data_IF_449024997222
#
_entry.id   IF_449024997222
#
_cell.length_a   1.000
_cell.length_b   1.000
_cell.length_c   1.000
_cell.angle_alpha   90.00
_cell.angle_beta   90.00
_cell.angle_gamma   90.00
#
_symmetry.space_group_name_H-M   'P 1'
#
loop_
_entity.id
_entity.type
_entity.pdbx_description
1 polymer ?
#
# COMPACT_ATOMS: atom_id res chain seq x y z
N UNK A 1 -16.65 -35.27 -1.11
CA UNK A 1 -15.73 -34.52 -2.02
C UNK A 1 -14.85 -33.15 -1.48
N UNK A 2 -13.51 -33.61 -1.47
CA UNK A 2 -13.16 -32.11 -1.37
C UNK A 2 -13.71 -31.02 -2.36
N UNK A 3 -13.64 -30.06 -2.03
CA UNK A 3 -14.53 -28.67 -3.70
C UNK A 3 -12.87 -28.64 -3.73
N UNK A 4 -12.88 -28.47 -5.00
CA UNK A 4 -11.68 -27.93 -5.44
C UNK A 4 -11.18 -26.28 -5.80
N UNK A 5 -12.65 -25.57 -4.82
CA UNK A 5 -12.70 -24.09 -4.59
C UNK A 5 -11.60 -23.85 -4.18
N UNK A 6 -10.06 -23.45 -4.86
CA UNK A 6 -9.37 -22.51 -4.14
C UNK A 6 -9.88 -21.26 -3.32
N UNK A 7 -10.18 -21.12 -2.26
CA UNK A 7 -10.54 -20.20 -1.27
C UNK A 7 -9.46 -18.30 -1.62
N UNK A 8 -9.99 -17.63 -1.06
CA UNK A 8 -9.64 -16.20 -1.40
C UNK A 8 -8.28 -16.35 -0.85
N UNK A 9 -8.54 -17.13 0.77
CA UNK A 9 -7.37 -16.96 1.59
C UNK A 9 -5.84 -17.95 1.54
N UNK A 10 -6.33 -19.10 0.55
CA UNK A 10 -5.26 -20.06 -0.15
C UNK A 10 -4.77 -19.10 -0.99
N UNK A 11 -5.26 -18.33 -2.14
CA UNK A 11 -4.81 -17.68 -2.75
C UNK A 11 -3.76 -16.09 -2.51
N UNK A 12 -4.45 -16.12 -1.20
CA UNK A 12 -3.33 -14.82 -0.26
C UNK A 12 -2.08 -15.18 0.40
N UNK A 13 -2.28 -16.65 0.43
CA UNK A 13 -1.33 -17.04 0.88
C UNK A 13 -0.26 -17.57 -0.14
N UNK A 14 -0.21 -17.96 -1.19
CA UNK A 14 0.30 -17.82 -2.46
C UNK A 14 1.01 -16.53 -2.84
N UNK A 15 0.38 -15.53 -2.54
CA UNK A 15 1.15 -14.56 -2.53
C UNK A 15 2.37 -14.13 -2.63
N UNK A 16 3.95 -14.51 -3.60
CA UNK A 16 5.02 -14.25 -3.69
C UNK A 16 5.80 -13.04 -2.97
N UNK A 17 6.44 -12.58 -2.52
CA UNK A 17 6.98 -11.54 -2.03
C UNK A 17 9.05 -11.83 -2.13
N UNK A 18 9.01 -10.97 -3.48
CA UNK A 18 10.89 -11.12 -3.41
C UNK A 18 11.49 -10.51 -2.50
N UNK A 19 13.04 -10.65 -2.49
CA UNK A 19 13.78 -10.21 -2.03
C UNK A 19 13.74 -8.36 -1.82
N UNK A 20 13.76 -8.05 -0.99
CA UNK A 20 14.33 -6.35 -0.88
C UNK A 20 15.72 -5.79 -1.87
N UNK A 21 15.77 -4.92 -2.95
CA UNK A 21 16.95 -4.47 -3.19
C UNK A 21 16.89 -3.15 -2.74
N UNK A 22 17.85 -2.42 -2.49
CA UNK A 22 18.33 -0.61 -2.37
C UNK A 22 19.21 -0.54 -3.31
N UNK A 23 18.83 0.46 -3.69
CA UNK A 23 19.87 1.90 -4.13
C UNK A 23 20.51 2.58 -3.02
N UNK A 24 20.90 3.74 -3.55
CA UNK A 24 20.86 4.75 -2.31
C UNK A 24 20.01 5.46 -1.97
N UNK A 25 19.37 5.70 -2.94
CA UNK A 25 18.07 6.49 -2.21
C UNK A 25 16.56 5.87 -1.73
N UNK A 26 16.34 4.51 -2.41
CA UNK A 26 15.12 3.92 -2.10
C UNK A 26 15.29 2.34 -2.36
N UNK A 27 14.66 1.80 -1.49
CA UNK A 27 13.77 0.44 -1.33
C UNK A 27 13.29 0.03 -2.22
N UNK A 28 13.42 -1.31 -2.72
CA UNK A 28 12.86 -1.77 -4.07
C UNK A 28 12.09 -3.36 -3.73
N UNK A 29 10.83 -3.48 -3.84
CA UNK A 29 10.13 -5.08 -3.70
C UNK A 29 9.70 -5.41 -5.17
N UNK A 30 8.88 -6.63 -5.62
CA UNK A 30 8.07 -7.05 -6.62
C UNK A 30 7.18 -7.67 -5.45
N UNK A 31 5.90 -7.67 -5.62
CA UNK A 31 4.95 -8.63 -4.85
C UNK A 31 4.55 -9.41 -6.40
N UNK A 32 4.82 -10.88 -6.48
CA UNK A 32 3.94 -11.66 -7.45
C UNK A 32 2.53 -12.14 -6.95
N UNK A 33 1.62 -11.51 -7.91
CA UNK A 33 -0.28 -12.53 -7.27
C UNK A 33 -0.08 -13.66 -8.28
N UNK A 34 -1.01 -14.00 -7.46
CA UNK A 34 -1.26 -15.63 -7.88
C UNK A 34 -2.83 -15.30 -9.62
N UNK A 35 -2.16 -15.65 -10.39
CA UNK A 35 -3.04 -15.49 -11.83
C UNK A 35 -4.54 -16.03 -11.26
N UNK A 36 -4.89 -16.38 -10.48
CA UNK A 36 -6.28 -16.67 -10.41
C UNK A 36 -7.40 -15.48 -9.91
N UNK A 37 -6.13 -14.80 -8.81
CA UNK A 37 -6.31 -13.79 -8.44
C UNK A 37 -6.68 -12.61 -8.89
N UNK A 38 -6.06 -12.39 -10.04
CA UNK A 38 -6.20 -11.01 -11.13
C UNK A 38 -7.44 -11.06 -11.73
N UNK A 39 -7.99 -12.35 -11.32
CA UNK A 39 -9.58 -12.58 -12.50
C UNK A 39 -10.90 -12.23 -11.37
N UNK A 40 -9.94 -11.91 -9.83
CA UNK A 40 -10.80 -11.84 -8.55
C UNK A 40 -10.80 -10.38 -8.66
N UNK A 41 -9.85 -9.72 -8.93
CA UNK A 41 -9.80 -8.05 -8.90
C UNK A 41 -10.54 -7.40 -9.76
N UNK A 42 -11.40 -6.15 -9.56
CA UNK A 42 -12.06 -5.42 -10.15
C UNK A 42 -11.78 -4.87 -11.27
N UNK A 43 -12.50 -4.57 -12.58
CA UNK A 43 -11.87 -4.58 -13.77
C UNK A 43 -11.76 -2.95 -13.42
N UNK A 44 -11.94 -1.85 -12.93
CA UNK A 44 -11.84 -0.60 -12.60
C UNK A 44 -10.34 -0.89 -11.93
N UNK A 45 -9.65 -1.37 -11.39
CA UNK A 45 -8.23 -1.89 -11.30
C UNK A 45 -7.25 -2.25 -12.50
N UNK A 46 -7.45 -2.44 -13.55
CA UNK A 46 -6.94 -2.90 -14.76
C UNK A 46 -7.35 -1.01 -15.70
N UNK A 47 -5.96 -0.95 -16.48
CA UNK A 47 -5.70 -0.20 -17.25
C UNK A 47 -6.90 -0.47 -18.29
N UNK A 48 -7.38 0.86 -19.22
CA UNK A 48 -8.85 0.38 -19.99
C UNK A 48 -8.14 -0.02 -21.07
N UNK A 49 -6.42 0.16 -22.02
CA UNK A 49 -6.28 -0.04 -22.92
C UNK A 49 -4.83 -1.36 -22.45
N UNK A 50 -5.06 -1.88 -21.74
CA UNK A 50 -4.04 -3.16 -20.78
C UNK A 50 -4.23 -3.74 -19.81
N UNK A 51 -4.29 -5.73 -19.83
CA UNK A 51 -4.58 -6.35 -18.94
C UNK A 51 -3.85 -6.56 -17.84
N UNK A 52 -2.87 -5.07 -17.52
CA UNK A 52 -2.13 -4.79 -16.45
C UNK A 52 -3.04 -3.88 -15.25
N UNK A 53 -2.69 -3.99 -14.17
CA UNK A 53 -2.81 -3.57 -12.97
C UNK A 53 -2.85 -2.07 -13.34
N UNK A 54 -3.37 -1.23 -12.95
CA UNK A 54 -3.22 0.72 -12.69
C UNK A 54 -2.49 0.93 -11.86
N UNK A 55 -2.05 2.09 -11.49
CA UNK A 55 -0.97 2.78 -10.06
C UNK A 55 -2.16 2.18 -8.99
N UNK A 56 -2.31 1.53 -8.07
CA UNK A 56 -2.99 1.40 -6.99
C UNK A 56 -2.48 2.07 -6.17
N UNK A 57 -3.40 2.35 -5.07
CA UNK A 57 -3.34 3.00 -3.50
C UNK A 57 -2.83 1.89 -2.61
N UNK A 58 -2.12 2.88 -1.43
CA UNK A 58 -2.35 1.84 -0.13
C UNK A 58 -3.15 1.05 -0.22
N UNK A 59 -4.57 1.87 0.16
CA UNK A 59 -5.72 1.03 0.98
C UNK A 59 -5.69 -0.14 -0.35
N UNK A 60 -6.30 0.17 -1.34
CA UNK A 60 -6.43 -0.46 -2.68
C UNK A 60 -5.35 -2.29 -2.70
N UNK A 61 -4.27 -2.24 -2.50
CA UNK A 61 -3.42 -3.12 -2.66
C UNK A 61 -3.41 -3.90 -1.65
N UNK A 62 -3.84 -3.17 -0.85
CA UNK A 62 -3.89 -3.93 0.91
C UNK A 62 -5.50 -4.67 1.17
N UNK A 63 -6.71 -3.81 -0.13
CA UNK A 63 -7.67 -4.69 -0.09
C UNK A 63 -7.68 -6.30 -0.78
N UNK A 64 -6.70 -6.07 -1.79
CA UNK A 64 -6.31 -7.23 -2.44
C UNK A 64 -5.56 -8.33 -1.95
N UNK A 65 -5.12 -7.75 -0.40
CA UNK A 65 -4.50 -8.62 0.33
C UNK A 65 -2.89 -8.91 0.23
N UNK A 66 -2.23 -8.09 0.01
CA UNK A 66 -1.24 -7.74 0.02
C UNK A 66 -0.39 -7.16 1.32
N UNK A 67 0.10 -7.76 2.21
CA UNK A 67 0.43 -7.77 3.40
C UNK A 67 1.98 -6.73 3.09
N UNK A 68 2.27 -5.83 4.04
CA UNK A 68 3.89 -5.32 4.15
C UNK A 68 3.97 -3.92 4.78
N UNK A 69 4.82 -3.58 4.95
CA UNK A 69 5.42 -2.67 6.14
C UNK A 69 4.75 -1.59 5.59
N UNK A 70 4.51 -0.10 5.87
CA UNK A 70 4.06 0.94 6.12
C UNK A 70 5.52 1.53 5.25
N UNK A 71 4.84 2.61 4.11
CA UNK A 71 5.43 3.08 3.09
C UNK A 71 5.61 2.66 2.01
N UNK A 72 5.62 1.49 1.54
CA UNK A 72 5.69 1.36 0.37
C UNK A 72 4.55 1.94 -0.67
N UNK A 73 5.63 2.42 -1.42
CA UNK A 73 4.52 2.97 -2.80
C UNK A 73 4.25 1.85 -4.20
N UNK A 74 3.16 1.92 -4.68
CA UNK A 74 3.39 1.06 -6.25
C UNK A 74 3.65 2.08 -7.09
N UNK A 75 4.82 2.22 -7.87
CA UNK A 75 5.31 3.16 -8.43
C UNK A 75 5.17 2.78 -10.07
N UNK A 76 5.45 1.71 -10.69
CA UNK A 76 5.19 1.08 -11.77
C UNK A 76 4.50 -0.32 -12.29
N UNK A 77 4.06 -0.48 -13.19
CA UNK A 77 3.22 -1.64 -13.44
C UNK A 77 4.09 -2.64 -14.89
N UNK A 78 4.31 -4.06 -14.46
CA UNK A 78 5.01 -4.38 -15.67
C UNK A 78 4.06 -5.35 -16.86
N UNK A 79 4.43 -4.47 -17.69
CA UNK A 79 3.45 -4.72 -19.21
C UNK A 79 3.55 -6.39 -19.48
N UNK A 80 4.55 -7.01 -19.45
CA UNK A 80 4.81 -8.91 -19.86
C UNK A 80 4.32 -9.44 -19.11
N UNK A 81 4.26 -9.41 -17.07
CA UNK A 81 3.76 -9.90 -16.28
C UNK A 81 2.69 -9.31 -15.65
N UNK A 82 1.30 -8.95 -16.21
CA UNK A 82 0.59 -8.02 -15.15
C UNK A 82 0.52 -8.49 -13.81
N UNK A 83 0.93 -10.04 -13.12
CA UNK A 83 0.54 -10.13 -12.14
C UNK A 83 2.05 -10.01 -11.05
N UNK A 84 2.93 -9.11 -11.43
CA UNK A 84 4.00 -8.62 -10.82
C UNK A 84 3.65 -6.85 -10.44
N UNK A 85 3.32 -6.81 -9.54
CA UNK A 85 3.30 -5.21 -8.54
C UNK A 85 4.60 -4.79 -8.12
N UNK A 86 5.31 -3.91 -8.56
CA UNK A 86 6.64 -3.35 -8.49
C UNK A 86 6.40 -2.03 -6.80
N UNK A 87 6.77 -2.28 -6.06
CA UNK A 87 7.08 -1.40 -4.86
C UNK A 87 8.16 -0.81 -4.73
N UNK A 88 8.24 0.34 -4.14
CA UNK A 88 9.28 1.12 -3.77
C UNK A 88 9.37 1.84 -2.41
N UNK A 89 10.30 2.29 -1.36
CA UNK A 89 10.03 2.99 -0.22
C UNK A 89 11.17 3.52 -0.07
N UNK A 90 11.13 4.67 -0.07
CA UNK A 90 12.16 6.05 0.47
C UNK A 90 13.28 5.14 1.78
N UNK A 91 14.54 4.69 1.55
CA UNK A 91 15.49 4.18 2.53
C UNK A 91 15.70 4.59 3.73
N UNK A 92 14.91 6.45 3.71
CA UNK A 92 15.18 7.23 4.98
C UNK A 92 13.48 7.07 5.83
N UNK A 93 12.73 6.30 5.38
CA UNK A 93 11.29 6.64 5.57
C UNK A 93 11.06 6.10 7.45
N UNK A 94 11.94 4.96 7.47
CA UNK A 94 11.74 4.70 9.18
C UNK A 94 12.73 5.75 10.05
N UNK A 95 13.52 6.57 9.52
CA UNK A 95 14.33 7.42 10.40
C UNK A 95 13.37 8.99 10.60
N UNK A 96 12.49 8.90 9.09
CA UNK A 96 11.87 10.29 8.70
C UNK A 96 10.64 10.04 9.90
N UNK A 97 9.66 9.09 9.59
CA UNK A 97 8.25 8.17 10.39
C UNK A 97 8.49 7.33 10.92
N UNK A 98 9.45 6.90 11.33
CA UNK A 98 9.47 5.48 12.44
C UNK A 98 9.78 6.20 13.63
N UNK A 99 10.07 7.30 14.13
CA UNK A 99 10.81 7.88 15.69
C UNK A 99 10.04 8.73 15.90
N UNK A 100 8.92 9.57 15.26
CA UNK A 100 7.99 10.44 15.75
C UNK A 100 6.40 10.36 16.40
N UNK A 101 6.31 9.39 15.90
CA UNK A 101 4.82 8.89 17.20
C UNK A 101 5.08 7.84 17.59
N UNK A 102 6.01 8.17 18.61
CA UNK A 102 5.92 7.37 20.11
C UNK A 102 5.83 8.76 20.66
N UNK A 103 5.50 9.36 21.75
CA UNK A 103 5.30 10.02 23.04
C UNK A 103 5.15 11.85 22.42
N UNK A 104 3.73 11.77 21.66
CA UNK A 104 3.44 13.53 22.20
C UNK A 104 2.34 13.09 22.81
N UNK A 105 2.44 13.43 24.74
CA UNK A 105 1.75 13.51 25.46
C UNK A 105 0.57 12.88 25.61
N UNK A 106 0.10 11.78 26.67
CA UNK A 106 -0.74 11.62 27.35
C UNK A 106 -1.28 13.42 27.82
N UNK A 107 -2.57 13.68 27.64
CA UNK A 107 -3.47 14.41 28.12
C UNK A 107 -4.27 13.49 29.37
N UNK A 108 -3.94 13.68 30.21
CA UNK A 108 -4.51 13.20 31.39
C UNK A 108 -5.87 13.02 31.31
N UNK A 109 -6.42 12.11 30.82
CA UNK A 109 -8.31 12.07 31.43
C UNK A 109 -8.78 11.86 32.36
N UNK A 110 -9.14 12.85 33.13
CA UNK A 110 -9.65 13.14 34.45
C UNK A 110 -11.19 12.78 34.07
N UNK A 111 -11.24 11.40 34.82
CA UNK A 111 -12.94 10.77 34.60
C UNK A 111 -13.75 12.23 34.52
N UNK A 112 -14.90 12.14 33.54
CA UNK A 112 -16.19 12.16 33.28
C UNK A 112 -16.28 11.16 31.78
N UNK A 113 -17.61 10.34 32.21
CA UNK A 113 -18.62 9.87 32.41
C UNK A 113 -19.50 9.42 31.32
N UNK A 114 -19.82 8.37 31.34
CA UNK A 114 -20.85 7.83 30.32
C UNK A 114 -21.32 8.62 28.89
N UNK A 115 -20.97 7.53 27.98
CA UNK A 115 -21.50 7.09 26.99
C UNK A 115 -21.35 6.99 25.40
N UNK A 116 -21.36 6.33 24.79
CA UNK A 116 -21.08 6.23 23.34
C UNK A 116 -20.27 6.14 22.50
N UNK A 117 -20.33 5.08 21.38
CA UNK A 117 -19.70 4.70 20.17
C UNK A 117 -18.26 5.05 19.67
N UNK A 118 -17.54 3.90 18.90
CA UNK A 118 -17.26 3.90 17.99
C UNK A 118 -15.72 4.32 17.66
N UNK A 119 -15.22 3.40 17.43
CA UNK A 119 -13.32 3.59 16.84
C UNK A 119 -13.72 4.04 15.36
N UNK A 120 -13.10 5.47 15.39
CA UNK A 120 -13.22 5.90 13.92
C UNK A 120 -11.13 5.87 13.78
N UNK A 121 -10.87 5.34 13.51
CA UNK A 121 -9.25 5.74 12.84
C UNK A 121 -9.47 6.01 12.07
N UNK A 122 -9.56 7.11 11.60
CA UNK A 122 -9.61 8.26 10.27
C UNK A 122 -8.05 8.62 10.64
N UNK A 123 -6.58 7.71 9.81
CA UNK A 123 -5.97 8.62 9.26
C UNK A 123 -6.14 9.38 8.03
N UNK A 124 -6.08 10.56 8.42
CA UNK A 124 -5.96 11.50 7.23
C UNK A 124 -4.97 11.11 6.24
N UNK A 125 -5.84 10.92 5.03
CA UNK A 125 -4.59 11.02 4.04
C UNK A 125 -4.68 11.69 3.29
N UNK A 126 -5.42 13.20 3.24
CA UNK A 126 -5.00 14.07 3.06
C UNK A 126 -4.26 15.35 2.90
N UNK A 127 -3.23 14.65 3.89
CA UNK A 127 -1.98 16.17 3.81
C UNK A 127 -1.01 15.66 3.42
N UNK A 128 -0.93 14.56 2.95
CA UNK A 128 0.42 14.13 2.04
C UNK A 128 0.26 14.48 0.80
N UNK A 129 -0.72 14.44 0.09
CA UNK A 129 -0.88 15.02 -1.35
C UNK A 129 -1.00 16.10 -1.78
N UNK A 130 -0.76 17.41 -0.78
CA UNK A 130 -0.51 18.37 -0.86
C UNK A 130 0.79 18.80 -1.21
N UNK A 131 1.57 18.12 -0.24
CA UNK A 131 2.97 18.52 -0.47
C UNK A 131 4.05 18.13 -1.75
N UNK A 132 3.80 17.09 -2.06
CA UNK A 132 4.29 16.62 -3.36
C UNK A 132 3.62 17.08 -4.89
N UNK A 133 2.96 18.16 -5.01
CA UNK A 133 2.46 19.15 -6.07
C UNK A 133 3.08 20.11 -5.81
N UNK A 134 3.79 20.62 -4.87
CA UNK A 134 4.49 21.89 -4.62
C UNK A 134 5.72 22.28 -5.58
N UNK A 135 6.62 20.60 -5.51
CA UNK A 135 7.68 20.54 -5.68
C UNK A 135 8.48 20.33 -7.24
N UNK A 136 7.24 20.38 -8.36
CA UNK A 136 7.06 20.38 -9.72
C UNK A 136 6.87 21.94 -10.46
N UNK A 137 6.23 23.06 -10.13
CA UNK A 137 6.33 23.83 -10.51
C UNK A 137 7.72 25.04 -9.87
N UNK A 138 8.95 24.64 -10.27
CA UNK A 138 10.11 25.24 -9.92
C UNK A 138 11.36 24.93 -10.47
N UNK A 139 11.29 25.17 -12.37
CA UNK A 139 12.33 24.79 -12.77
C UNK A 139 11.80 25.31 -14.58
N UNK A 140 11.34 26.62 -14.79
CA UNK A 140 11.26 27.47 -15.92
C UNK A 140 11.71 29.09 -15.46
N UNK A 141 13.03 29.17 -15.49
CA UNK A 141 13.11 30.51 -15.72
C UNK A 141 14.88 30.26 -16.83
#
# INVERSE_FOLDING_TARGET
MPSDDVTYQDLVDRISYSDRYSDDEYEYRHVQLPRQMLKLIPKDFFEPDSNVLRLLTEDEWRGIGITQSLGWEHYETHAPEPHILLFRREKDYQKKYGNGMRETRLVSLTRAGSGFEGWHFIVDVKSLRQHYSQTRKTGER
#
